data_IF_996159267323
#
_entry.id   IF_996159267323
#
_cell.length_a   1.000
_cell.length_b   1.000
_cell.length_c   1.000
_cell.angle_alpha   90.00
_cell.angle_beta   90.00
_cell.angle_gamma   90.00
#
_symmetry.space_group_name_H-M   'P 1'
#
loop_
_entity.id
_entity.type
_entity.pdbx_description
1 polymer ?
#
# COMPACT_ATOMS: atom_id res chain seq x y z
N UNK A 1 35.00 4.12 21.30
CA UNK A 1 33.74 3.93 20.71
C UNK A 1 33.32 3.53 19.28
N UNK A 2 33.36 2.11 19.14
CA UNK A 2 32.98 2.14 17.73
C UNK A 2 31.41 1.65 17.97
N UNK A 3 30.71 2.42 16.73
CA UNK A 3 29.68 2.40 16.51
C UNK A 3 28.97 0.93 15.83
N UNK A 4 27.79 0.64 16.62
CA UNK A 4 27.51 -0.98 16.34
C UNK A 4 26.66 -0.48 15.11
N UNK A 5 27.07 -0.56 13.82
CA UNK A 5 26.06 -0.38 12.40
C UNK A 5 25.13 -1.42 12.58
N UNK A 6 24.02 -0.83 12.75
CA UNK A 6 22.23 -2.29 13.20
C UNK A 6 22.01 -2.19 11.51
N UNK A 7 22.55 -3.39 11.00
CA UNK A 7 21.83 -4.29 10.06
C UNK A 7 20.72 -4.55 10.61
N UNK A 8 19.76 -3.67 9.84
CA UNK A 8 18.35 -3.87 9.83
C UNK A 8 18.06 -5.23 8.85
N UNK A 9 17.77 -6.54 9.52
CA UNK A 9 17.45 -7.72 8.67
C UNK A 9 16.06 -7.73 8.43
N UNK A 10 16.29 -7.24 6.66
CA UNK A 10 14.87 -6.88 5.92
C UNK A 10 14.50 -8.94 5.36
N UNK A 11 13.22 -9.01 6.48
CA UNK A 11 12.45 -10.40 6.26
C UNK A 11 11.43 -10.46 5.37
N UNK A 12 11.44 -9.96 4.04
CA UNK A 12 10.16 -10.63 3.51
C UNK A 12 9.73 -11.48 2.96
N UNK A 13 8.24 -11.74 3.81
CA UNK A 13 7.84 -13.24 3.56
C UNK A 13 6.17 -12.64 2.93
N UNK A 14 6.24 -13.09 1.46
CA UNK A 14 4.97 -13.36 0.90
C UNK A 14 4.65 -14.76 1.42
N UNK A 15 3.31 -14.53 1.79
CA UNK A 15 2.41 -15.31 2.27
C UNK A 15 1.14 -15.81 2.17
N UNK A 16 0.48 -16.20 1.06
CA UNK A 16 -0.60 -16.57 0.31
C UNK A 16 -1.46 -18.06 0.84
N UNK A 17 -2.05 -17.25 2.20
CA UNK A 17 -2.82 -18.73 2.85
C UNK A 17 -3.74 -18.75 2.25
N UNK A 18 -4.33 -19.92 2.34
CA UNK A 18 -6.04 -20.53 1.45
C UNK A 18 -7.25 -19.45 2.39
N UNK A 19 -6.78 -18.64 3.51
CA UNK A 19 -7.75 -17.77 3.95
C UNK A 19 -7.57 -16.37 3.41
N UNK A 20 -6.40 -15.90 2.59
CA UNK A 20 -6.37 -14.68 2.08
C UNK A 20 -8.11 -14.21 1.17
N UNK A 21 -8.65 -13.27 0.98
CA UNK A 21 -9.34 -12.63 0.56
C UNK A 21 -8.98 -11.90 -0.54
N UNK A 22 -8.98 -11.57 -1.43
CA UNK A 22 -8.45 -10.31 -2.42
C UNK A 22 -9.52 -9.56 -2.67
N UNK A 23 -9.07 -8.10 -2.52
CA UNK A 23 -9.79 -7.23 -2.93
C UNK A 23 -9.11 -6.31 -4.56
N UNK A 24 -8.21 -6.18 -3.90
CA UNK A 24 -7.51 -5.32 -5.62
C UNK A 24 -6.23 -5.88 -5.41
N UNK A 25 -6.00 -6.59 -7.20
CA UNK A 25 -4.56 -6.86 -7.00
C UNK A 25 -4.10 -6.16 -8.48
N UNK A 26 -4.91 -5.54 -9.50
CA UNK A 26 -4.70 -4.79 -10.45
C UNK A 26 -4.69 -5.30 -11.70
N UNK A 27 -4.80 -6.95 -11.58
CA UNK A 27 -4.46 -7.55 -12.94
C UNK A 27 -5.85 -8.18 -13.76
N UNK A 28 -7.27 -7.60 -13.28
CA UNK A 28 -8.21 -8.09 -13.92
C UNK A 28 -8.81 -7.53 -15.01
N UNK A 29 -8.17 -6.40 -15.67
CA UNK A 29 -8.66 -4.79 -16.44
C UNK A 29 -7.91 -3.79 -16.58
N UNK A 30 -7.95 -2.90 -16.89
CA UNK A 30 -7.32 -1.52 -17.21
C UNK A 30 -8.18 -0.65 -16.67
N UNK A 31 -9.55 -0.46 -16.03
CA UNK A 31 -10.54 0.31 -15.93
C UNK A 31 -10.20 0.36 -14.49
N UNK A 32 -9.01 1.69 -14.27
CA UNK A 32 -9.03 1.91 -12.99
C UNK A 32 -9.49 2.21 -11.30
N UNK A 33 -11.42 2.23 -11.67
CA UNK A 33 -12.36 2.63 -10.99
C UNK A 33 -13.04 0.88 -10.60
N UNK A 34 -12.68 -0.26 -11.08
CA UNK A 34 -13.12 -1.34 -10.80
C UNK A 34 -11.75 -1.56 -9.92
N UNK A 35 -11.94 -2.85 -8.95
CA UNK A 35 -11.77 -3.88 -8.13
C UNK A 35 -11.49 -5.32 -8.81
N UNK A 36 -10.43 -5.87 -8.43
CA UNK A 36 -10.57 -7.46 -8.90
C UNK A 36 -11.94 -8.66 -8.00
N UNK A 37 -12.07 -7.66 -6.65
CA UNK A 37 -13.49 -8.36 -6.33
C UNK A 37 -14.48 -7.60 -7.07
N UNK A 38 -15.07 -8.57 -7.75
CA UNK A 38 -16.23 -8.66 -8.75
C UNK A 38 -17.39 -7.77 -7.88
N UNK A 39 -17.56 -6.38 -8.35
CA UNK A 39 -18.57 -5.42 -7.74
C UNK A 39 -17.83 -4.44 -7.15
N UNK A 40 -16.61 -4.42 -6.78
CA UNK A 40 -16.05 -2.81 -6.15
C UNK A 40 -15.66 -1.80 -6.64
N UNK A 41 -15.61 -0.74 -6.09
CA UNK A 41 -15.68 0.34 -6.89
C UNK A 41 -14.13 0.97 -6.41
N UNK A 42 -13.19 1.55 -7.02
CA UNK A 42 -12.47 1.90 -6.60
C UNK A 42 -12.72 3.73 -7.36
N UNK A 43 -12.17 4.60 -6.12
CA UNK A 43 -12.35 6.14 -6.89
C UNK A 43 -10.63 6.49 -6.06
N UNK A 44 -9.88 8.10 -6.53
CA UNK A 44 -8.97 8.62 -5.91
C UNK A 44 -9.79 10.30 -6.09
N UNK A 45 -9.79 10.90 -4.71
CA UNK A 45 -10.07 11.91 -4.42
C UNK A 45 -8.71 13.49 -3.93
N UNK A 46 -8.92 13.96 -4.74
CA UNK A 46 -7.70 14.80 -4.26
C UNK A 46 -6.30 15.10 -3.85
N UNK A 47 -6.00 13.53 -5.41
CA UNK A 47 -5.40 13.02 -5.86
C UNK A 47 -4.19 13.51 -7.08
N UNK A 48 -2.99 13.70 -7.08
CA UNK A 48 -2.81 14.23 -7.90
C UNK A 48 -1.95 12.81 -9.47
N UNK A 49 -2.13 11.91 -8.64
CA UNK A 49 -1.90 10.75 -9.64
C UNK A 49 -2.85 9.75 -8.60
N UNK A 50 -3.67 9.36 -9.92
CA UNK A 50 -3.99 7.84 -9.93
C UNK A 50 -4.22 7.45 -11.08
N UNK A 51 -3.25 6.29 -10.84
CA UNK A 51 -3.30 5.23 -12.14
C UNK A 51 -2.56 3.86 -11.72
N UNK A 52 -3.10 2.75 -12.52
CA UNK A 52 -2.51 1.18 -12.52
C UNK A 52 -1.21 1.71 -13.39
N UNK A 53 -0.02 1.13 -13.05
CA UNK A 53 1.61 0.70 -13.31
C UNK A 53 1.53 -0.94 -13.30
N UNK A 54 2.28 -1.17 -13.99
CA UNK A 54 2.93 -2.54 -14.48
C UNK A 54 4.52 -2.34 -13.67
N UNK A 55 4.69 -3.08 -12.43
CA UNK A 55 5.86 -2.75 -11.32
C UNK A 55 7.26 -3.33 -12.55
N UNK A 56 7.86 -2.87 -13.14
CA UNK A 56 9.45 -3.24 -13.71
C UNK A 56 10.32 -3.66 -12.70
N UNK A 57 11.38 -4.68 -12.66
CA UNK A 57 11.85 -5.05 -12.33
C UNK A 57 13.42 -3.98 -12.82
N UNK A 58 14.50 -3.59 -12.32
CA UNK A 58 15.81 -2.67 -12.86
C UNK A 58 16.72 -3.23 -14.42
N UNK A 59 15.79 -4.39 -14.62
CA UNK A 59 16.20 -5.50 -15.22
C UNK A 59 15.34 -5.27 -16.55
N UNK A 60 14.19 -4.68 -16.91
CA UNK A 60 13.35 -4.46 -17.67
C UNK A 60 12.65 -5.61 -18.05
N UNK A 61 12.45 -6.74 -16.86
CA UNK A 61 11.72 -8.26 -16.86
C UNK A 61 10.58 -7.74 -16.39
N UNK A 62 9.43 -7.46 -17.10
CA UNK A 62 7.63 -7.44 -16.12
C UNK A 62 7.58 -9.13 -16.20
N UNK A 63 7.40 -8.85 -14.39
CA UNK A 63 6.28 -10.22 -14.35
C UNK A 63 4.89 -10.28 -14.65
N UNK A 64 4.79 -9.36 -15.13
CA UNK A 64 2.88 -9.20 -15.27
C UNK A 64 2.53 -8.90 -13.41
N UNK A 65 2.75 -7.95 -13.17
CA UNK A 65 2.63 -7.49 -11.85
C UNK A 65 2.26 -6.20 -11.90
N UNK A 66 0.73 -5.83 -11.38
CA UNK A 66 0.37 -4.49 -11.04
C UNK A 66 -0.01 -4.05 -10.22
N UNK A 67 0.17 -2.90 -9.94
CA UNK A 67 -0.26 -2.14 -8.46
C UNK A 67 -0.58 -0.30 -9.11
N UNK A 68 -1.21 0.05 -8.08
CA UNK A 68 -2.00 1.30 -8.33
C UNK A 68 -0.85 2.36 -7.92
N UNK A 69 -0.65 3.17 -8.42
CA UNK A 69 0.34 4.60 -8.14
C UNK A 69 -0.14 5.62 -7.86
N UNK A 70 0.37 6.01 -6.72
CA UNK A 70 -0.90 7.02 -5.66
C UNK A 70 0.15 8.11 -5.51
N UNK A 71 -0.02 10.11 -6.00
CA UNK A 71 0.94 10.63 -5.87
C UNK A 71 0.25 11.75 -5.35
N UNK A 72 0.45 12.58 -4.32
CA UNK A 72 -0.02 13.96 -3.70
C UNK A 72 0.96 14.64 -3.72
N UNK A 73 0.37 15.92 -3.67
CA UNK A 73 1.37 17.26 -3.86
C UNK A 73 0.85 17.96 -2.90
N UNK A 74 0.09 17.64 -1.85
CA UNK A 74 -0.65 18.50 -0.88
C UNK A 74 -1.18 17.66 0.03
N UNK A 75 -1.45 17.40 1.74
CA UNK A 75 -2.46 16.76 2.32
C UNK A 75 -3.90 16.86 1.79
N UNK A 76 -4.54 16.02 2.38
CA UNK A 76 -5.58 15.21 2.34
C UNK A 76 -6.36 14.54 0.85
N UNK A 77 -5.41 14.00 0.16
CA UNK A 77 -5.84 13.10 -1.02
C UNK A 77 -6.36 11.73 -0.05
N UNK A 78 -7.72 11.36 -0.73
CA UNK A 78 -7.91 9.84 -0.29
C UNK A 78 -8.11 8.58 -1.76
N UNK A 79 -7.37 7.23 -1.33
CA UNK A 79 -8.01 6.58 -2.39
C UNK A 79 -8.75 5.43 -1.81
N UNK A 80 -9.85 5.65 -2.09
CA UNK A 80 -11.51 4.80 -1.79
C UNK A 80 -11.36 3.57 -2.51
N UNK A 81 -11.83 2.32 -2.11
CA UNK A 81 -12.44 0.98 -2.49
C UNK A 81 -13.50 1.12 -1.82
N UNK A 82 -14.63 1.08 -1.71
CA UNK A 82 -16.16 0.91 -1.79
C UNK A 82 -16.21 -0.84 -2.44
N UNK A 83 -16.56 -1.51 -1.21
CA UNK A 83 -16.95 -2.78 -1.20
C UNK A 83 -18.30 -3.50 -1.11
N UNK A 84 -18.18 -4.86 -2.68
CA UNK A 84 -19.97 -5.00 -2.27
C UNK A 84 -20.27 -5.72 -1.23
N UNK A 85 -21.55 -5.12 -1.03
CA UNK A 85 -21.36 -5.51 0.96
C UNK A 85 -21.80 -7.36 0.51
N UNK A 86 -22.51 -7.59 -0.47
CA UNK A 86 -23.52 -8.92 -0.42
C UNK A 86 -22.40 -10.20 -0.42
N UNK A 87 -20.85 -9.45 -0.96
CA UNK A 87 -19.75 -10.32 -0.73
C UNK A 87 -19.24 -10.24 -0.09
N UNK A 88 -18.68 -9.32 0.99
CA UNK A 88 -18.31 -8.88 2.59
C UNK A 88 -18.81 -9.41 3.60
N UNK A 89 -20.49 -9.53 3.63
CA UNK A 89 -21.25 -10.51 4.52
C UNK A 89 -20.62 -11.87 4.45
N UNK A 90 -20.27 -12.27 3.20
CA UNK A 90 -20.30 -13.73 2.72
C UNK A 90 -18.59 -14.17 3.85
N UNK A 91 -17.68 -13.47 4.19
CA UNK A 91 -16.71 -13.41 4.45
C UNK A 91 -17.14 -13.35 5.80
N UNK A 92 -17.94 -13.01 6.55
CA UNK A 92 -18.03 -13.24 7.67
C UNK A 92 -16.82 -11.95 8.98
N UNK A 93 -16.39 -11.51 8.32
CA UNK A 93 -15.33 -10.82 8.88
C UNK A 93 -15.68 -10.40 10.18
N UNK A 94 -14.25 -10.68 11.27
CA UNK A 94 -14.17 -10.62 12.55
C UNK A 94 -13.42 -10.05 13.13
N UNK A 95 -13.54 -9.20 14.47
CA UNK A 95 -12.10 -8.65 15.01
C UNK A 95 -10.61 -9.01 15.18
N UNK A 96 -10.60 -10.13 14.98
CA UNK A 96 -9.14 -11.40 14.55
C UNK A 96 -9.06 -11.33 13.21
N UNK A 97 -9.90 -11.26 12.10
CA UNK A 97 -9.84 -10.98 10.65
C UNK A 97 -8.50 -9.90 10.54
N UNK A 98 -8.02 -9.96 9.54
CA UNK A 98 -6.20 -9.06 9.39
C UNK A 98 -6.95 -8.53 8.32
N UNK A 99 -6.79 -7.07 7.88
CA UNK A 99 -6.61 -5.97 6.90
C UNK A 99 -5.07 -6.72 6.13
N UNK A 100 -4.48 -6.48 5.12
CA UNK A 100 -3.23 -7.08 4.55
C UNK A 100 -3.28 -6.36 2.98
N UNK A 101 -2.41 -5.77 2.88
CA UNK A 101 -1.73 -4.79 1.44
C UNK A 101 -0.32 -4.90 1.79
N UNK A 102 0.41 -4.65 0.20
CA UNK A 102 1.63 -4.11 0.12
C UNK A 102 1.50 -2.80 -0.53
N UNK A 103 2.85 -1.87 0.37
CA UNK A 103 2.86 -0.94 -0.47
C UNK A 103 4.25 -0.88 -0.78
N UNK A 104 4.94 0.85 -1.59
CA UNK A 104 6.20 0.76 -1.86
C UNK A 104 6.11 2.17 -2.31
N UNK A 105 7.27 3.06 -1.12
CA UNK A 105 7.69 4.14 -1.64
C UNK A 105 8.30 4.37 -2.88
N UNK A 106 7.66 5.08 -3.51
CA UNK A 106 8.27 5.37 -5.29
C UNK A 106 9.08 6.68 -5.35
N UNK A 107 9.00 7.56 -3.98
CA UNK A 107 9.46 9.37 -4.15
C UNK A 107 10.77 9.48 -4.61
N UNK A 108 10.67 9.34 -6.13
CA UNK A 108 12.49 10.02 -6.33
C UNK A 108 13.11 11.24 -6.36
N UNK A 109 12.23 12.01 -5.19
CA UNK A 109 12.91 13.28 -4.63
C UNK A 109 13.59 12.55 -3.63
N UNK A 110 13.04 11.51 -2.82
CA UNK A 110 13.58 11.20 -1.34
C UNK A 110 14.92 11.13 -1.83
N UNK A 111 15.08 9.97 -3.02
CA UNK A 111 16.66 9.27 -3.92
C UNK A 111 17.41 10.41 -4.67
N UNK A 112 17.23 11.57 -4.86
CA UNK A 112 18.07 12.94 -5.54
C UNK A 112 18.11 13.49 -4.32
N UNK A 113 17.34 13.79 -3.22
CA UNK A 113 17.89 14.46 -2.25
C UNK A 113 18.77 13.50 -0.79
N UNK A 114 19.03 12.55 -1.24
CA UNK A 114 19.38 11.54 -0.40
C UNK A 114 18.67 11.59 1.17
N UNK A 115 17.46 11.76 1.59
CA UNK A 115 16.69 11.49 2.12
C UNK A 115 15.56 10.50 2.88
N UNK A 116 16.01 10.02 4.10
CA UNK A 116 15.62 9.00 4.55
C UNK A 116 14.22 8.64 5.19
N UNK A 117 12.95 9.93 5.09
CA UNK A 117 11.92 10.03 6.12
C UNK A 117 10.58 9.10 5.35
N UNK A 118 9.93 8.68 6.08
CA UNK A 118 9.08 7.25 6.12
C UNK A 118 7.80 8.12 5.32
N UNK A 119 7.28 7.91 3.90
CA UNK A 119 5.88 8.32 3.71
C UNK A 119 5.12 8.08 4.98
N UNK A 120 3.82 8.47 5.70
CA UNK A 120 2.55 7.68 6.14
C UNK A 120 1.85 8.57 5.89
N UNK A 121 0.81 8.06 6.31
CA UNK A 121 -0.88 8.31 5.82
C UNK A 121 -1.62 7.19 6.87
N UNK A 122 -3.18 7.64 6.99
CA UNK A 122 -4.10 6.79 7.57
C UNK A 122 -4.81 5.91 6.95
N UNK A 123 -5.17 5.21 7.45
CA UNK A 123 -6.03 3.82 6.82
C UNK A 123 -7.11 3.85 7.85
N UNK A 124 -8.41 4.14 6.87
CA UNK A 124 -10.03 4.18 7.48
C UNK A 124 -10.73 3.26 7.01
N UNK A 125 -11.20 2.61 8.08
CA UNK A 125 -12.03 1.33 7.52
C UNK A 125 -14.17 2.29 8.13
N UNK A 126 -14.71 1.44 7.02
CA UNK A 126 -16.10 2.50 7.42
C UNK A 126 -16.97 1.39 7.28
N UNK A 127 -17.95 0.81 8.11
CA UNK A 127 -18.57 -0.29 8.23
C UNK A 127 -20.14 0.36 7.28
N UNK A 128 -21.43 -0.05 7.13
CA UNK A 128 -22.90 0.13 6.59
C UNK A 128 -23.35 0.84 7.58
N UNK A 129 -22.84 0.68 8.74
CA UNK A 129 -23.96 1.74 9.64
C UNK A 129 -23.14 3.42 9.76
N UNK A 130 -22.12 3.01 8.87
CA UNK A 130 -20.97 4.44 8.95
C UNK A 130 -20.27 5.00 10.13
N UNK A 131 -19.93 3.89 10.60
CA UNK A 131 -19.29 3.65 11.96
C UNK A 131 -17.73 3.68 11.14
N UNK A 132 -16.79 4.67 11.59
CA UNK A 132 -15.70 4.84 11.08
C UNK A 132 -14.34 4.56 12.03
N UNK A 133 -13.61 3.62 11.65
CA UNK A 133 -12.52 3.45 12.73
C UNK A 133 -10.96 2.99 11.87
N UNK A 134 -10.12 4.18 11.97
CA UNK A 134 -9.21 4.82 11.87
C UNK A 134 -7.59 4.58 12.34
N UNK A 135 -6.98 4.24 11.35
CA UNK A 135 -5.10 4.11 12.48
C UNK A 135 -4.27 4.89 11.45
N UNK A 136 -2.79 5.19 11.58
CA UNK A 136 -1.70 5.76 10.67
C UNK A 136 -1.17 4.68 9.93
N UNK A 137 -0.58 4.50 9.41
CA UNK A 137 0.33 3.10 8.85
C UNK A 137 1.49 3.07 9.92
N UNK A 138 2.18 4.41 10.33
CA UNK A 138 2.89 4.31 11.68
C UNK A 138 2.79 3.75 12.82
N UNK A 139 1.35 3.16 13.01
CA UNK A 139 0.82 2.31 13.89
C UNK A 139 1.14 0.83 13.75
N UNK A 140 1.03 0.39 12.43
CA UNK A 140 1.28 -0.77 12.04
C UNK A 140 2.67 -1.46 11.64
N UNK A 141 3.63 -0.33 11.16
CA UNK A 141 4.92 -0.26 10.67
C UNK A 141 5.31 1.11 9.90
N UNK A 142 6.02 0.70 9.41
CA UNK A 142 7.40 2.27 8.52
C UNK A 142 7.07 2.14 7.59
N UNK A 143 6.60 2.52 6.47
CA UNK A 143 6.98 2.42 4.63
C UNK A 143 8.49 2.80 4.87
N UNK A 144 9.20 2.12 4.30
CA UNK A 144 10.86 3.01 4.05
C UNK A 144 10.87 3.15 2.93
N UNK A 145 11.54 4.47 3.41
CA UNK A 145 11.59 5.28 1.78
C UNK A 145 12.70 4.46 1.08
N UNK A 146 11.83 4.89 -0.27
CA UNK A 146 12.98 4.42 -1.47
C UNK A 146 14.47 4.54 -1.49
N UNK A 147 15.54 3.08 -1.68
CA UNK A 147 16.35 2.90 -1.33
C UNK A 147 16.79 2.74 -2.97
N UNK A 148 18.05 3.75 -3.35
CA UNK A 148 18.78 4.44 -4.41
C UNK A 148 19.75 3.38 -4.40
N UNK A 149 20.08 2.63 -5.29
CA UNK A 149 21.07 1.52 -5.66
C UNK A 149 22.27 2.00 -6.69
N UNK A 150 23.16 2.12 -6.16
CA UNK A 150 24.48 2.49 -6.93
C UNK A 150 25.56 1.94 -7.04
N UNK A 151 25.27 0.37 -8.08
CA UNK A 151 26.39 -0.37 -8.05
C UNK A 151 27.97 -0.03 -8.84
N UNK A 152 28.10 1.10 -9.01
CA UNK A 152 28.97 1.66 -10.45
C UNK A 152 29.10 3.31 -9.34
N UNK A 153 30.31 3.79 -9.47
CA UNK A 153 30.94 4.66 -9.21
C UNK A 153 30.44 6.06 -10.60
N UNK A 154 30.38 5.16 -11.77
CA UNK A 154 29.90 5.63 -12.82
C UNK A 154 28.51 5.36 -13.65
N UNK A 155 28.05 6.58 -13.28
CA UNK A 155 26.52 6.60 -13.55
C UNK A 155 26.00 6.10 -15.02
N UNK A 156 26.84 6.43 -15.82
CA UNK A 156 26.80 5.77 -17.16
C UNK A 156 27.37 4.22 -17.52
N UNK A 157 27.91 3.39 -16.49
CA UNK A 157 28.01 2.28 -16.41
C UNK A 157 27.00 1.81 -15.58
N UNK A 158 26.72 2.80 -14.70
CA UNK A 158 25.96 2.12 -13.80
C UNK A 158 23.96 1.79 -14.50
N UNK A 159 23.83 2.87 -14.98
CA UNK A 159 22.87 2.77 -16.40
C UNK A 159 23.00 1.75 -17.17
N UNK A 160 23.70 1.48 -17.53
CA UNK A 160 23.69 0.38 -18.97
C UNK A 160 23.90 -1.08 -18.26
N UNK A 161 24.40 -1.35 -17.30
CA UNK A 161 25.10 -2.61 -16.55
C UNK A 161 23.94 -3.04 -15.86
N UNK A 162 23.42 -1.98 -14.98
CA UNK A 162 22.14 -2.75 -14.18
C UNK A 162 21.07 -1.89 -14.13
N UNK A 163 20.21 -1.11 -15.10
CA UNK A 163 18.95 -0.10 -15.33
C UNK A 163 19.29 0.79 -14.41
N UNK A 164 18.26 1.47 -13.79
CA UNK A 164 17.58 2.61 -13.09
C UNK A 164 18.04 2.02 -12.11
N UNK A 165 17.98 3.39 -11.48
CA UNK A 165 19.02 3.56 -9.89
C UNK A 165 18.01 3.40 -8.81
N UNK A 166 16.53 2.74 -9.16
CA UNK A 166 15.37 2.58 -8.17
C UNK A 166 14.80 0.87 -8.68
N UNK A 167 14.36 0.55 -7.73
CA UNK A 167 13.15 -0.61 -7.65
C UNK A 167 12.62 -1.00 -6.67
N UNK A 168 11.14 -0.34 -6.82
CA UNK A 168 9.58 -0.18 -6.33
C UNK A 168 9.78 -1.65 -5.06
N UNK A 169 10.27 -1.46 -3.94
CA UNK A 169 10.34 -2.97 -3.28
C UNK A 169 8.87 -3.02 -2.41
N UNK A 170 7.73 -3.33 -2.52
CA UNK A 170 6.83 -4.28 -1.94
C UNK A 170 7.06 -4.55 -0.76
N UNK A 171 6.55 -3.59 0.63
CA UNK A 171 6.28 -3.97 1.85
C UNK A 171 5.08 -4.48 2.23
N UNK A 172 4.78 -5.43 2.58
CA UNK A 172 3.32 -6.23 2.87
C UNK A 172 3.38 -5.51 4.69
N UNK A 173 2.27 -5.12 4.80
CA UNK A 173 1.29 -4.86 6.11
C UNK A 173 0.31 -5.68 6.12
N UNK A 174 0.13 -6.19 7.69
CA UNK A 174 -1.00 -6.70 8.23
C UNK A 174 -1.07 -6.25 9.73
N UNK A 175 -2.27 -6.44 9.45
CA UNK A 175 -3.37 -4.97 10.75
C UNK A 175 -4.27 -5.72 11.38
N UNK A 176 -4.42 -6.34 12.67
CA UNK A 176 -5.83 -6.91 12.92
C UNK A 176 -7.19 -5.80 12.65
N UNK A 177 -8.12 -6.12 12.39
CA UNK A 177 -9.21 -5.26 12.54
C UNK A 177 -9.67 -4.76 13.58
N UNK A 178 -9.16 -5.81 14.89
CA UNK A 178 -9.40 -5.20 16.55
C UNK A 178 -8.57 -3.88 16.69
N UNK A 179 -7.59 -3.37 16.11
CA UNK A 179 -6.37 -2.73 16.15
C UNK A 179 -7.01 -1.61 16.01
N UNK A 180 -7.97 -1.37 14.43
CA UNK A 180 -8.59 0.03 13.96
C UNK A 180 -9.96 0.23 15.09
N UNK A 181 -10.62 -1.08 15.50
CA UNK A 181 -11.48 -1.05 16.12
C UNK A 181 -11.35 -0.27 17.57
N UNK A 182 -10.18 -0.28 17.94
CA UNK A 182 -9.54 0.76 19.51
C UNK A 182 -9.87 2.17 19.36
N UNK A 183 -9.82 2.79 18.07
CA UNK A 183 -10.38 4.27 17.32
C UNK A 183 -11.89 4.19 17.49
N UNK A 184 -12.74 3.18 17.46
CA UNK A 184 -14.04 3.26 17.80
C UNK A 184 -14.76 1.93 17.71
N UNK A 185 -14.87 1.72 19.19
CA UNK A 185 -15.33 0.32 19.75
C UNK A 185 -17.04 -0.07 19.01
N UNK A 186 -17.32 1.24 18.20
CA UNK A 186 -18.89 0.77 17.72
C UNK A 186 -18.80 0.24 16.28
N UNK A 187 -17.58 0.08 15.47
CA UNK A 187 -17.33 -0.42 14.34
C UNK A 187 -17.63 -1.89 14.01
N UNK A 188 -18.17 -2.19 13.09
CA UNK A 188 -18.60 -3.98 12.81
C UNK A 188 -18.15 -4.77 11.83
N UNK A 189 -16.78 -5.47 11.97
CA UNK A 189 -16.13 -5.83 11.00
C UNK A 189 -16.91 -6.65 9.66
N UNK A 190 -18.35 -7.13 9.95
CA UNK A 190 -18.30 -8.26 9.37
C UNK A 190 -19.49 -7.22 8.25
N UNK A 191 -19.75 -6.16 8.47
CA UNK A 191 -20.44 -5.21 7.76
C UNK A 191 -19.67 -4.25 6.93
N UNK A 192 -18.26 -4.33 6.99
CA UNK A 192 -16.86 -3.22 6.40
C UNK A 192 -17.87 -2.87 4.89
N UNK A 193 -17.44 -1.99 4.67
CA UNK A 193 -17.93 -1.13 3.22
C UNK A 193 -17.30 -0.45 2.61
N UNK A 194 -15.99 0.31 3.04
CA UNK A 194 -15.03 1.02 2.73
C UNK A 194 -13.93 0.81 3.25
N UNK A 195 -12.84 0.42 2.39
CA UNK A 195 -11.41 1.03 2.92
C UNK A 195 -10.68 2.23 2.25
N UNK A 196 -10.05 3.46 3.21
CA UNK A 196 -9.47 4.15 2.34
C UNK A 196 -8.61 4.21 2.88
N UNK A 197 -7.13 4.44 1.65
CA UNK A 197 -6.24 5.60 1.93
C UNK A 197 -6.14 6.99 2.29
N UNK A 198 -5.81 7.21 3.17
CA UNK A 198 -6.11 8.84 3.33
C UNK A 198 -4.76 9.66 3.81
N UNK A 199 -4.31 10.30 2.83
CA UNK A 199 -3.05 11.31 2.45
C UNK A 199 -2.97 12.30 3.46
N UNK A 200 -2.81 12.03 4.91
CA UNK A 200 -3.22 13.30 5.86
C UNK A 200 -1.86 13.51 6.74
N UNK A 201 -0.87 12.70 6.60
CA UNK A 201 0.16 12.76 7.67
C UNK A 201 1.67 13.26 7.09
N UNK A 202 1.80 12.75 5.79
CA UNK A 202 2.80 13.11 4.71
C UNK A 202 2.07 14.53 4.01
N UNK A 203 2.99 15.52 4.12
CA UNK A 203 2.55 16.39 3.32
C UNK A 203 2.51 16.41 1.44
N UNK A 204 2.97 15.84 1.22
CA UNK A 204 3.63 15.25 0.17
C UNK A 204 4.39 13.70 -0.01
N UNK A 205 3.86 12.68 -1.46
CA UNK A 205 4.60 11.28 -1.31
C UNK A 205 3.77 11.02 -2.53
N UNK A 206 4.71 9.87 -3.04
CA UNK A 206 4.52 8.99 -4.23
C UNK A 206 4.81 7.36 -3.73
N UNK A 207 3.53 6.70 -4.05
CA UNK A 207 3.35 5.44 -3.16
C UNK A 207 2.63 4.48 -4.83
N UNK A 208 3.22 3.16 -4.65
CA UNK A 208 2.34 2.04 -5.04
C UNK A 208 1.64 1.27 -3.71
N UNK A 209 0.59 1.02 -4.27
CA UNK A 209 -0.04 0.26 -3.13
C UNK A 209 -0.25 -1.02 -4.04
N UNK A 210 -0.59 -2.67 -3.88
CA UNK A 210 -0.85 -3.76 -4.41
C UNK A 210 -1.47 -4.96 -3.19
N UNK A 211 -2.03 -5.78 -4.12
CA UNK A 211 -2.55 -6.94 -2.96
C UNK A 211 -3.42 -6.25 -1.07
N UNK A 212 -4.07 -5.75 -2.07
CA UNK A 212 -4.98 -4.99 -0.98
C UNK A 212 -6.22 -6.38 -1.00
N UNK A 213 -6.48 -6.93 0.48
CA UNK A 213 -7.42 -8.04 0.90
C UNK A 213 -7.64 -8.15 2.32
N UNK A 214 -8.16 -9.00 2.88
CA UNK A 214 -8.24 -9.25 3.89
C UNK A 214 -8.05 -10.82 4.56
N UNK A 215 -7.51 -11.35 5.57
CA UNK A 215 -7.44 -12.47 6.03
C UNK A 215 -8.55 -13.22 7.13
N UNK A 216 -9.10 -13.78 6.69
CA UNK A 216 -10.42 -14.04 7.71
C UNK A 216 -10.05 -15.71 8.58
#
# INVERSE_FOLDING_TARGET
MKEKSFFLKLYINRFQDSNFKLISNYEEDADIQTSTLSGGIQSGEEIYTWKEKTLEFRDDFSRNNNAVELKWTKSGGRYIIELPTKTIAQWNLKFDSKLVFSASDIDEEKIKNNTLDSTDFSIKLTDNNGEEAMMSLSNIGKLHPPIGVKLSKWDYHNKRAYGEDFEPVLQTFQVSIRDFAKSNPKFTPKDLKTIEFIFNKSVKGSIVVDDIGVEI
#
